data_IF_494272767014
#
_entry.id   IF_494272767014
#
_cell.length_a   1.000
_cell.length_b   1.000
_cell.length_c   1.000
_cell.angle_alpha   90.00
_cell.angle_beta   90.00
_cell.angle_gamma   90.00
#
_symmetry.space_group_name_H-M   'P 1'
#
loop_
_entity.id
_entity.type
_entity.pdbx_description
1 polymer ?
#
# COMPACT_ATOMS: atom_id res chain seq x y z
N UNK A 1 1.42 9.57 -16.03
CA UNK A 1 0.56 8.28 -15.83
C UNK A 1 -0.62 8.43 -14.93
N UNK A 2 -1.39 7.46 -14.85
CA UNK A 2 -2.96 7.74 -14.78
C UNK A 2 -3.38 9.04 -14.25
N UNK A 3 -2.93 9.08 -13.32
CA UNK A 3 -3.38 10.13 -12.27
C UNK A 3 -3.16 11.37 -12.76
N UNK A 4 -1.79 11.72 -13.55
CA UNK A 4 -2.01 12.75 -14.24
C UNK A 4 -2.46 13.35 -15.31
N UNK A 5 -3.01 12.14 -16.04
CA UNK A 5 -4.44 11.90 -17.42
C UNK A 5 -5.80 12.71 -16.71
N UNK A 6 -6.27 11.77 -15.58
CA UNK A 6 -7.29 12.02 -14.67
C UNK A 6 -7.65 13.63 -14.30
N UNK A 7 -6.17 14.23 -14.10
CA UNK A 7 -6.04 15.83 -13.49
C UNK A 7 -6.30 16.59 -14.53
N UNK A 8 -5.66 16.29 -15.30
CA UNK A 8 -5.56 17.25 -16.73
C UNK A 8 -7.05 16.98 -17.74
N UNK A 9 -7.53 15.93 -17.59
CA UNK A 9 -8.80 16.38 -18.42
C UNK A 9 -10.04 15.39 -17.32
N UNK A 10 -10.07 15.00 -16.16
CA UNK A 10 -11.54 15.21 -15.62
C UNK A 10 -12.37 14.08 -16.70
N UNK A 11 -11.68 12.96 -17.28
CA UNK A 11 -12.63 12.33 -17.37
C UNK A 11 -11.95 10.73 -17.46
N UNK A 12 -12.18 9.39 -16.68
CA UNK A 12 -11.75 8.26 -16.49
C UNK A 12 -12.02 7.57 -17.66
N UNK A 13 -12.68 7.88 -18.45
CA UNK A 13 -12.65 6.86 -19.63
C UNK A 13 -11.48 7.41 -20.79
N UNK A 14 -11.08 8.86 -20.67
CA UNK A 14 -9.51 9.14 -21.04
C UNK A 14 -8.28 8.14 -20.32
N UNK A 15 -8.27 8.21 -19.50
CA UNK A 15 -7.38 7.41 -18.73
C UNK A 15 -7.82 5.93 -19.15
N UNK A 16 -8.85 5.00 -19.18
CA UNK A 16 -8.64 3.99 -19.64
C UNK A 16 -8.22 3.72 -21.20
N UNK A 17 -8.48 4.81 -21.95
CA UNK A 17 -7.87 4.65 -23.45
C UNK A 17 -6.66 4.88 -23.45
N UNK A 18 -6.18 5.81 -22.84
CA UNK A 18 -4.98 6.08 -22.85
C UNK A 18 -3.64 4.89 -21.96
N UNK A 19 -4.70 3.96 -20.89
CA UNK A 19 -3.90 2.69 -20.40
C UNK A 19 -3.75 1.49 -21.18
N UNK A 20 -4.96 1.55 -22.63
CA UNK A 20 -5.08 0.13 -23.54
C UNK A 20 -6.27 -0.50 -22.78
N UNK A 21 -7.09 0.01 -21.87
CA UNK A 21 -8.28 -0.40 -21.56
C UNK A 21 -9.92 -0.79 -21.75
N UNK A 22 -10.22 -2.03 -22.03
CA UNK A 22 -11.32 -2.04 -22.56
C UNK A 22 -13.18 -1.90 -22.07
N UNK A 23 -12.44 -1.42 -20.69
CA UNK A 23 -13.61 -0.59 -19.84
C UNK A 23 -13.04 0.02 -19.31
N UNK A 24 -14.22 0.82 -18.28
CA UNK A 24 -13.27 1.87 -16.99
C UNK A 24 -13.15 0.81 -15.73
N UNK A 25 -13.59 -0.52 -15.72
CA UNK A 25 -13.79 -1.06 -14.66
C UNK A 25 -12.65 -1.52 -13.79
N UNK A 26 -11.56 -1.23 -13.91
CA UNK A 26 -9.82 -1.09 -13.94
C UNK A 26 -9.42 0.11 -13.27
N UNK A 27 -10.15 1.16 -14.24
CA UNK A 27 -9.74 2.37 -13.57
C UNK A 27 -10.11 3.69 -12.92
N UNK A 28 -11.81 3.09 -12.37
CA UNK A 28 -12.43 3.14 -11.30
C UNK A 28 -11.82 3.78 -10.04
N UNK A 29 -10.72 3.04 -9.47
CA UNK A 29 -9.60 2.99 -8.71
C UNK A 29 -9.24 4.28 -8.36
N UNK A 30 -9.03 4.96 -9.53
CA UNK A 30 -8.30 6.32 -9.45
C UNK A 30 -8.96 7.41 -9.12
N UNK A 31 -10.69 7.45 -9.40
CA UNK A 31 -12.04 8.47 -8.70
C UNK A 31 -12.16 8.30 -7.35
N UNK A 32 -11.43 7.24 -6.65
CA UNK A 32 -11.53 7.46 -4.98
C UNK A 32 -10.17 7.88 -4.71
N UNK A 33 -9.02 8.21 -5.40
CA UNK A 33 -8.01 8.94 -4.76
C UNK A 33 -8.03 10.43 -4.88
N UNK A 34 -8.18 11.08 -4.16
CA UNK A 34 -7.50 12.64 -3.97
C UNK A 34 -5.89 12.58 -3.78
N UNK A 35 -5.14 12.07 -4.53
CA UNK A 35 -3.62 12.64 -4.77
C UNK A 35 -3.42 13.94 -3.48
N UNK A 36 -3.28 14.78 -2.99
CA UNK A 36 -3.06 15.91 -2.57
C UNK A 36 -4.16 16.09 -1.59
N UNK A 37 -4.99 15.50 -1.67
CA UNK A 37 -5.71 14.84 0.05
C UNK A 37 -5.04 13.88 1.22
N UNK A 38 -4.97 12.77 0.29
CA UNK A 38 -4.08 12.45 0.81
C UNK A 38 -2.42 12.89 1.18
N UNK A 39 -1.90 13.66 0.50
CA UNK A 39 -0.32 13.78 0.52
C UNK A 39 -0.88 15.07 2.04
N UNK A 40 -2.01 15.72 2.05
CA UNK A 40 -1.96 16.77 3.02
C UNK A 40 -2.31 15.91 4.10
N UNK A 41 -3.19 15.00 4.28
CA UNK A 41 -3.50 14.18 5.69
C UNK A 41 -2.11 13.67 5.91
N UNK A 42 -1.16 13.15 5.25
CA UNK A 42 -0.10 12.37 5.08
C UNK A 42 1.01 13.31 5.90
N UNK A 43 0.99 14.78 5.53
CA UNK A 43 2.00 15.70 5.86
C UNK A 43 1.36 16.64 7.26
N UNK A 44 0.14 16.68 7.61
CA UNK A 44 -0.39 17.20 8.56
C UNK A 44 -0.33 15.82 9.66
N UNK A 45 -0.92 14.58 9.61
CA UNK A 45 -0.32 13.66 10.33
C UNK A 45 1.13 13.02 10.46
N UNK A 46 1.88 13.82 11.19
CA UNK A 46 3.41 12.89 11.44
C UNK A 46 3.12 11.72 12.20
N UNK A 47 4.25 11.00 12.18
CA UNK A 47 4.27 9.39 12.30
C UNK A 47 4.02 9.39 13.78
N UNK A 48 3.21 8.13 13.86
CA UNK A 48 2.61 8.28 15.36
C UNK A 48 3.64 8.34 16.54
N UNK A 49 3.43 9.29 17.46
CA UNK A 49 4.97 9.33 18.38
C UNK A 49 4.29 8.13 19.26
N UNK A 50 4.94 6.98 18.99
CA UNK A 50 5.02 5.48 19.26
C UNK A 50 6.53 5.25 19.10
N UNK A 51 6.69 4.89 20.38
CA UNK A 51 8.15 4.27 20.37
C UNK A 51 8.35 3.18 19.50
N UNK A 52 9.20 2.88 18.75
CA UNK A 52 9.62 1.87 17.77
C UNK A 52 9.65 0.34 18.37
N UNK A 53 8.68 -0.24 18.06
CA UNK A 53 8.89 -1.61 18.46
C UNK A 53 9.97 -2.27 18.11
N UNK A 54 10.58 -3.19 18.87
CA UNK A 54 11.62 -4.55 17.93
C UNK A 54 10.41 -5.39 17.92
N UNK A 55 10.35 -5.49 16.75
CA UNK A 55 10.03 -6.95 16.04
C UNK A 55 10.53 -8.20 17.06
N UNK A 56 9.90 -8.70 17.91
CA UNK A 56 9.89 -10.19 18.74
C UNK A 56 8.92 -10.74 17.57
N UNK A 57 9.90 -12.40 16.99
CA UNK A 57 9.21 -13.25 16.60
C UNK A 57 8.70 -13.66 17.86
N UNK A 58 7.04 -13.90 17.69
CA UNK A 58 6.46 -15.05 18.55
C UNK A 58 7.92 -16.31 18.87
N UNK A 59 7.34 -16.64 19.84
CA UNK A 59 8.52 -18.09 20.30
C UNK A 59 7.76 -18.99 19.72
N UNK A 60 7.62 -18.88 18.60
CA UNK A 60 7.37 -20.36 17.57
C UNK A 60 7.62 -21.30 18.31
N UNK A 61 6.45 -22.22 18.87
CA UNK A 61 6.67 -23.53 19.70
C UNK A 61 7.70 -24.40 18.37
N UNK A 62 7.48 -24.11 16.97
CA UNK A 62 8.29 -25.23 16.42
C UNK A 62 9.86 -24.73 16.31
N UNK A 63 9.88 -23.27 16.20
CA UNK A 63 11.25 -22.69 15.87
C UNK A 63 12.48 -23.34 17.47
N UNK A 64 11.42 -23.00 18.81
CA UNK A 64 11.83 -23.53 19.63
C UNK A 64 12.29 -25.54 19.89
N UNK A 65 11.30 -26.05 19.42
CA UNK A 65 11.49 -27.35 18.88
C UNK A 65 12.47 -27.87 18.51
N UNK A 66 12.68 -26.92 17.21
CA UNK A 66 13.37 -27.52 15.85
C UNK A 66 15.43 -26.91 16.68
N UNK A 67 15.21 -25.71 17.17
CA UNK A 67 16.83 -25.46 17.92
C UNK A 67 17.43 -26.63 18.82
N UNK A 68 16.17 -27.01 19.72
CA UNK A 68 16.48 -28.11 20.74
C UNK A 68 16.63 -29.79 19.83
N UNK A 69 16.20 -29.64 18.85
CA UNK A 69 16.51 -30.47 18.38
C UNK A 69 18.00 -31.35 17.48
N UNK A 70 18.33 -29.75 17.08
CA UNK A 70 19.47 -29.78 16.10
C UNK A 70 20.59 -29.80 17.70
N UNK A 71 20.22 -28.87 18.83
CA UNK A 71 21.48 -29.05 20.15
C UNK A 71 21.52 -30.74 20.48
N UNK A 72 21.00 -31.26 20.25
CA UNK A 72 20.78 -33.15 21.14
C UNK A 72 21.31 -33.70 19.98
N UNK A 73 21.32 -33.19 18.87
CA UNK A 73 22.53 -34.61 17.74
C UNK A 73 23.69 -33.69 18.14
#
# INVERSE_FOLDING_TARGET
CAMHTLAATGDIRKVALWLGHASIQSTETYLRADPEEKLQILAAHGAPAIKPGRFKPPSDALITMLTDVRRRA
#
